data_IF_405032574410
#
_entry.id   IF_405032574410
#
_cell.length_a   1.000
_cell.length_b   1.000
_cell.length_c   1.000
_cell.angle_alpha   90.00
_cell.angle_beta   90.00
_cell.angle_gamma   90.00
#
_symmetry.space_group_name_H-M   'P 1'
#
loop_
_entity.id
_entity.type
_entity.pdbx_description
1 polymer ?
#
# COMPACT_ATOMS: atom_id res chain seq x y z
N UNK A 1 -33.32 -16.60 -7.75
CA UNK A 1 -32.09 -16.96 -7.26
C UNK A 1 -31.69 -17.01 -6.17
N UNK A 2 -30.78 -16.99 -5.80
CA UNK A 2 -30.34 -17.34 -4.18
C UNK A 2 -31.08 -16.30 -3.58
N UNK A 3 -31.01 -14.81 -4.28
CA UNK A 3 -30.84 -13.32 -3.55
C UNK A 3 -32.20 -13.31 -2.57
N UNK A 4 -33.35 -13.40 -2.80
CA UNK A 4 -34.35 -13.94 -1.86
C UNK A 4 -34.52 -14.39 -1.11
N UNK A 5 -34.11 -15.92 -1.07
CA UNK A 5 -33.28 -16.59 -0.09
C UNK A 5 -32.73 -16.77 0.96
N UNK A 6 -31.65 -16.10 0.73
CA UNK A 6 -31.00 -14.89 1.63
C UNK A 6 -30.94 -14.03 2.05
N UNK A 7 -32.11 -12.99 1.84
CA UNK A 7 -32.52 -11.79 2.43
C UNK A 7 -31.88 -10.64 1.09
N UNK A 8 -30.99 -10.92 0.00
CA UNK A 8 -29.92 -10.27 -0.59
C UNK A 8 -31.14 -9.04 -1.30
N UNK A 9 -30.14 -7.74 -1.38
CA UNK A 9 -31.14 -6.66 -2.12
C UNK A 9 -30.20 -6.42 -4.00
N UNK A 10 -28.89 -7.24 -3.99
CA UNK A 10 -27.78 -7.65 -5.09
C UNK A 10 -27.10 -8.47 -4.49
N UNK A 11 -26.23 -8.81 -5.60
CA UNK A 11 -25.52 -10.17 -5.18
C UNK A 11 -23.92 -9.45 -5.25
N UNK A 12 -23.80 -10.30 -3.91
CA UNK A 12 -22.54 -9.68 -2.69
C UNK A 12 -21.37 -10.13 -3.35
N UNK A 13 -21.32 -10.48 -3.99
CA UNK A 13 -20.07 -11.28 -4.88
C UNK A 13 -19.39 -11.02 -6.25
N UNK A 14 -20.39 -9.90 -6.48
CA UNK A 14 -20.29 -9.58 -7.98
C UNK A 14 -18.82 -9.26 -8.33
N UNK A 15 -18.33 -9.21 -9.28
CA UNK A 15 -16.87 -8.47 -9.80
C UNK A 15 -16.97 -7.58 -10.32
N UNK A 16 -16.94 -6.32 -9.67
CA UNK A 16 -17.24 -5.22 -10.24
C UNK A 16 -16.47 -4.11 -9.53
N UNK A 17 -15.92 -2.76 -10.47
CA UNK A 17 -14.89 -2.16 -9.72
C UNK A 17 -16.01 -0.65 -8.86
N UNK A 18 -17.20 -1.08 -8.94
CA UNK A 18 -17.44 -0.22 -7.80
C UNK A 18 -16.90 0.01 -6.21
N UNK A 19 -16.92 1.28 -6.25
CA UNK A 19 -15.85 1.68 -4.71
C UNK A 19 -16.51 1.20 -3.41
N UNK A 20 -17.72 1.08 -3.48
CA UNK A 20 -18.50 0.65 -2.24
C UNK A 20 -17.97 -0.64 -1.73
N UNK A 21 -17.52 -1.83 -3.05
CA UNK A 21 -17.22 -3.23 -2.94
C UNK A 21 -16.15 -3.06 -2.24
N UNK A 22 -15.22 -2.18 -2.08
CA UNK A 22 -13.57 -2.07 -1.99
C UNK A 22 -13.46 -2.69 -0.24
N UNK A 23 -12.95 -3.46 0.18
CA UNK A 23 -12.48 -4.05 1.08
C UNK A 23 -11.26 -3.57 1.94
N UNK A 24 -11.46 -2.38 2.97
CA UNK A 24 -10.37 -1.43 3.70
C UNK A 24 -9.58 -2.49 4.28
N UNK A 25 -8.55 -3.39 4.11
CA UNK A 25 -7.82 -4.28 4.78
C UNK A 25 -6.45 -3.45 4.93
N UNK A 26 -6.02 -3.79 6.50
CA UNK A 26 -4.89 -2.87 7.31
C UNK A 26 -3.96 -2.62 6.65
N UNK A 27 -3.16 -3.72 5.84
CA UNK A 27 -2.54 -3.55 4.60
C UNK A 27 -2.77 -2.61 3.53
N UNK A 28 -3.86 -2.65 2.89
CA UNK A 28 -4.14 -1.44 2.24
C UNK A 28 -4.64 -0.11 2.35
N UNK A 29 -5.27 -0.46 3.73
CA UNK A 29 -5.06 1.27 4.45
C UNK A 29 -3.87 1.90 4.51
N UNK A 30 -2.72 0.94 4.73
CA UNK A 30 -1.04 1.95 4.47
C UNK A 30 -0.88 1.98 3.13
N UNK A 31 -1.25 1.38 2.41
CA UNK A 31 -0.89 1.21 0.87
C UNK A 31 -1.73 3.17 0.33
N UNK A 32 -3.16 3.40 0.96
CA UNK A 32 -4.04 4.09 0.34
C UNK A 32 -3.52 6.19 1.00
N UNK A 33 -2.45 5.79 2.36
CA UNK A 33 -2.12 7.06 2.69
C UNK A 33 -0.70 6.99 1.75
N UNK A 34 0.03 6.11 1.40
CA UNK A 34 1.50 6.11 0.62
C UNK A 34 0.93 6.32 -0.97
N UNK A 35 -0.35 5.96 -1.45
CA UNK A 35 -0.97 6.78 -2.54
C UNK A 35 -1.21 8.31 -2.82
N UNK A 36 -2.46 8.57 -1.73
CA UNK A 36 -2.31 10.23 -0.92
C UNK A 36 -1.13 10.83 -1.22
N UNK A 37 -0.50 10.64 -0.32
CA UNK A 37 0.69 11.25 -0.32
C UNK A 37 2.04 11.76 -1.86
N UNK A 38 1.30 10.38 -2.06
CA UNK A 38 1.84 9.88 -4.00
C UNK A 38 0.91 11.30 -4.47
N UNK A 39 0.10 11.40 -5.10
CA UNK A 39 -0.61 12.67 -5.30
C UNK A 39 -0.01 13.55 -4.62
N UNK A 40 0.06 13.94 -3.07
CA UNK A 40 0.59 14.87 -3.29
C UNK A 40 1.49 15.22 -3.68
N UNK A 41 2.51 14.97 -3.47
CA UNK A 41 3.90 15.02 -4.25
C UNK A 41 4.27 14.89 -5.37
N UNK A 42 3.62 14.74 -6.25
CA UNK A 42 3.64 14.48 -7.85
C UNK A 42 4.85 14.08 -8.29
N UNK A 43 4.75 12.40 -8.05
CA UNK A 43 6.24 11.56 -8.30
C UNK A 43 5.54 11.29 -10.08
N UNK A 44 6.65 11.15 -10.74
CA UNK A 44 6.25 10.29 -12.12
C UNK A 44 5.78 9.19 -12.16
N UNK A 45 5.65 7.85 -11.43
CA UNK A 45 4.91 6.83 -11.68
C UNK A 45 4.59 6.22 -10.51
N UNK A 46 3.81 5.64 -9.86
CA UNK A 46 2.92 4.99 -9.22
C UNK A 46 3.39 3.31 -9.87
N UNK A 47 4.08 2.84 -8.74
CA UNK A 47 4.01 1.25 -9.41
C UNK A 47 3.38 0.13 -7.96
N UNK A 48 2.26 -0.55 -8.29
CA UNK A 48 1.60 -1.67 -7.50
C UNK A 48 2.00 -2.60 -8.14
N UNK A 49 2.58 -3.33 -7.50
CA UNK A 49 2.41 -4.81 -7.68
C UNK A 49 1.62 -5.93 -6.78
N UNK A 50 1.47 -7.08 -7.41
CA UNK A 50 0.53 -8.07 -7.05
C UNK A 50 0.16 -9.11 -7.47
N UNK A 51 -0.20 -10.21 -6.88
CA UNK A 51 -0.85 -11.31 -7.86
C UNK A 51 -2.08 -11.08 -8.32
N UNK A 52 -2.28 -11.30 -9.73
CA UNK A 52 -3.77 -11.33 -10.32
C UNK A 52 -4.75 -11.66 -9.19
N UNK A 53 -5.57 -10.54 -9.20
CA UNK A 53 -7.10 -10.83 -8.73
C UNK A 53 -6.90 -10.48 -7.20
N UNK A 54 -5.83 -9.36 -6.90
CA UNK A 54 -5.07 -9.33 -5.38
C UNK A 54 -6.17 -8.38 -5.19
N UNK A 55 -6.99 -7.32 -6.39
CA UNK A 55 -7.94 -6.07 -5.86
C UNK A 55 -7.21 -4.32 -6.09
N UNK A 56 -5.81 -4.98 -6.76
CA UNK A 56 -5.05 -3.31 -7.11
C UNK A 56 -5.66 -1.89 -7.70
N UNK A 57 -6.54 -2.70 -8.72
CA UNK A 57 -7.25 -1.71 -9.83
C UNK A 57 -8.18 -1.16 -8.67
N UNK A 58 -9.24 -1.64 -8.36
CA UNK A 58 -10.06 -1.57 -6.75
C UNK A 58 -9.24 -0.31 -5.42
N UNK A 59 -8.14 -0.70 -5.35
CA UNK A 59 -7.18 0.12 -4.57
C UNK A 59 -6.99 1.20 -4.86
N UNK A 60 -6.56 1.30 -6.18
CA UNK A 60 -6.08 2.56 -6.47
C UNK A 60 -7.46 3.28 -7.16
N UNK A 61 -8.36 3.42 -7.15
CA UNK A 61 -9.86 3.99 -7.55
C UNK A 61 -9.68 4.40 -6.41
N UNK A 62 -9.87 3.44 -4.88
CA UNK A 62 -10.48 3.62 -3.94
C UNK A 62 -9.81 4.94 -3.20
N UNK A 63 -8.80 4.94 -3.08
CA UNK A 63 -7.61 5.81 -3.27
C UNK A 63 -7.84 7.41 -3.46
N UNK A 64 -8.27 6.59 -5.22
CA UNK A 64 -8.38 8.47 -5.72
C UNK A 64 -9.50 9.42 -5.49
N UNK A 65 -10.99 8.03 -5.11
CA UNK A 65 -12.35 8.46 -4.81
C UNK A 65 -12.06 9.25 -3.79
N UNK A 66 -11.49 8.69 -2.63
CA UNK A 66 -11.35 9.01 -1.20
C UNK A 66 -9.73 10.24 -1.12
N UNK A 67 -9.63 10.63 -1.91
CA UNK A 67 -8.95 12.11 -2.19
C UNK A 67 -10.11 13.22 -1.98
N UNK A 68 -9.17 14.02 -1.35
CA UNK A 68 -9.35 15.18 -1.35
C UNK A 68 -9.77 16.14 -2.30
N UNK A 69 -8.52 15.92 -3.73
CA UNK A 69 -8.72 16.57 -4.75
C UNK A 69 -9.83 15.82 -6.00
N UNK A 70 -10.65 16.61 -6.83
CA UNK A 70 -11.25 16.84 -7.74
C UNK A 70 -10.53 15.76 -9.12
N UNK A 71 -10.20 14.21 -8.87
CA UNK A 71 -9.26 14.01 -9.84
C UNK A 71 -10.01 13.08 -11.03
N UNK A 72 -10.07 12.89 -12.13
CA UNK A 72 -10.25 12.64 -13.72
C UNK A 72 -9.45 11.86 -13.92
N UNK A 73 -9.64 10.29 -13.08
CA UNK A 73 -9.39 8.87 -13.22
C UNK A 73 -9.79 8.00 -15.06
N UNK A 74 -8.63 7.52 -15.48
CA UNK A 74 -9.05 7.24 -16.83
C UNK A 74 -8.09 5.57 -16.46
N UNK A 75 -8.89 4.53 -16.87
CA UNK A 75 -8.36 3.29 -17.03
C UNK A 75 -7.82 2.76 -18.07
N UNK A 76 -7.14 2.21 -18.50
CA UNK A 76 -6.34 1.35 -19.86
C UNK A 76 -6.12 -0.07 -19.06
N UNK A 77 -6.68 -0.98 -19.65
CA UNK A 77 -6.61 -2.15 -19.86
C UNK A 77 -6.82 -3.47 -20.97
N UNK A 78 -6.40 -4.40 -21.15
CA UNK A 78 -7.10 -5.57 -21.12
C UNK A 78 -7.27 -5.57 -23.39
N UNK A 79 -6.57 -4.76 -23.47
CA UNK A 79 -6.59 -4.04 -24.94
C UNK A 79 -5.30 -3.92 -25.37
N UNK A 80 -4.91 -5.17 -26.67
CA UNK A 80 -3.74 -4.85 -27.61
C UNK A 80 -4.10 -3.52 -28.52
N UNK A 81 -3.28 -2.73 -27.87
CA UNK A 81 -3.50 -1.64 -28.92
C UNK A 81 -2.20 -0.95 -29.64
N UNK A 82 -2.13 -0.53 -30.92
CA UNK A 82 -1.32 0.39 -31.38
C UNK A 82 -0.75 1.53 -30.55
N UNK A 83 0.36 2.55 -30.69
CA UNK A 83 0.75 3.42 -29.90
C UNK A 83 -0.47 4.86 -30.09
N UNK A 84 -1.09 4.76 -31.63
CA UNK A 84 -1.70 5.86 -32.09
C UNK A 84 -2.97 5.17 -31.44
N UNK A 85 -3.67 4.32 -31.23
CA UNK A 85 -4.93 3.64 -30.51
C UNK A 85 -5.15 3.85 -29.01
N UNK A 86 -3.98 3.73 -28.54
CA UNK A 86 -3.64 3.77 -27.03
C UNK A 86 -3.96 5.49 -26.69
N UNK A 87 -3.17 6.14 -27.68
CA UNK A 87 -3.37 7.51 -27.04
C UNK A 87 -4.93 7.80 -27.61
N UNK A 88 -5.54 7.55 -28.66
CA UNK A 88 -6.90 7.66 -28.90
C UNK A 88 -8.10 7.25 -27.68
N UNK A 89 -7.59 6.09 -27.09
CA UNK A 89 -8.46 5.24 -25.56
C UNK A 89 -8.10 6.33 -24.95
N UNK A 90 -7.10 7.18 -24.40
CA UNK A 90 -6.83 7.82 -23.33
C UNK A 90 -7.64 9.13 -23.82
N UNK A 91 -7.43 9.76 -24.95
CA UNK A 91 -8.30 11.12 -25.25
C UNK A 91 -9.74 10.89 -25.43
N UNK A 92 -9.98 9.37 -25.64
CA UNK A 92 -11.79 9.20 -25.51
C UNK A 92 -11.98 9.15 -24.45
N UNK A 93 -11.40 8.67 -23.09
CA UNK A 93 -11.72 8.37 -21.84
C UNK A 93 -11.37 9.98 -20.96
N UNK A 94 -11.08 11.25 -21.32
CA UNK A 94 -10.65 11.99 -21.19
C UNK A 94 -11.74 13.03 -21.47
N UNK A 95 -12.52 12.57 -22.18
CA UNK A 95 -13.82 13.55 -23.16
C UNK A 95 -13.35 14.52 -23.95
N UNK A 96 -12.47 13.92 -24.95
CA UNK A 96 -11.13 14.64 -25.97
C UNK A 96 -12.07 14.38 -26.90
N UNK A 97 -12.72 15.19 -28.08
CA UNK A 97 -13.12 14.57 -29.47
C UNK A 97 -11.73 15.35 -30.27
N UNK A 98 -11.17 14.24 -31.03
CA UNK A 98 -9.92 14.53 -32.01
C UNK A 98 -10.33 13.57 -33.12
N UNK A 99 -10.33 14.17 -34.19
CA UNK A 99 -10.94 14.19 -35.68
C UNK A 99 -9.11 13.51 -36.01
N UNK A 100 -8.09 13.95 -36.02
CA UNK A 100 -6.77 13.46 -36.61
C UNK A 100 -6.61 12.22 -35.40
N UNK A 101 -6.07 11.41 -36.94
CA UNK A 101 -5.43 10.03 -36.32
C UNK A 101 -3.86 10.17 -36.06
N UNK A 102 -3.38 11.04 -36.08
CA UNK A 102 -2.13 11.32 -36.09
C UNK A 102 -1.27 11.13 -34.11
N UNK A 103 -0.26 10.93 -34.36
CA UNK A 103 -0.08 10.57 -33.23
C UNK A 103 0.71 11.84 -32.36
N UNK A 104 1.11 12.82 -33.23
CA UNK A 104 1.63 14.26 -32.48
C UNK A 104 0.31 14.83 -32.23
N UNK A 105 -0.57 14.94 -33.14
CA UNK A 105 -1.43 15.71 -32.75
C UNK A 105 -2.84 15.42 -31.86
N UNK A 106 -2.76 14.07 -31.23
CA UNK A 106 -3.40 13.34 -30.19
C UNK A 106 -2.66 13.55 -29.06
N UNK A 107 -1.08 13.64 -29.21
CA UNK A 107 -0.35 13.69 -27.94
C UNK A 107 -0.79 15.38 -27.53
N UNK A 108 -0.83 16.42 -28.62
CA UNK A 108 -0.98 17.83 -27.98
C UNK A 108 -1.77 18.32 -27.84
N UNK A 109 -2.99 17.08 -28.15
CA UNK A 109 -4.69 16.94 -27.84
C UNK A 109 -4.55 17.09 -26.18
N UNK A 110 -4.09 16.00 -25.66
CA UNK A 110 -4.19 15.44 -24.63
C UNK A 110 -3.32 16.73 -24.05
N UNK A 111 -2.18 16.46 -24.08
CA UNK A 111 -1.21 17.57 -23.21
C UNK A 111 -1.94 18.95 -22.52
N UNK A 112 -2.93 19.40 -23.97
CA UNK A 112 -3.40 20.82 -24.00
C UNK A 112 -4.70 20.52 -22.96
N UNK A 113 -5.19 19.67 -23.14
CA UNK A 113 -6.47 18.93 -22.00
C UNK A 113 -6.09 18.75 -20.33
N UNK A 114 -4.62 18.28 -20.18
CA UNK A 114 -4.56 18.35 -18.94
C UNK A 114 -3.36 19.83 -18.81
N UNK A 115 -3.07 20.46 -19.04
CA UNK A 115 -2.72 21.50 -18.69
C UNK A 115 -4.04 22.69 -18.38
N UNK A 116 -5.39 22.53 -19.25
CA UNK A 116 -6.21 23.36 -18.71
C UNK A 116 -7.29 22.57 -17.60
N UNK A 117 -6.71 21.15 -17.44
CA UNK A 117 -7.53 20.49 -16.17
C UNK A 117 -6.26 21.28 -15.18
N UNK A 118 -5.48 21.34 -14.76
CA UNK A 118 -4.39 21.46 -13.75
C UNK A 118 -4.43 23.00 -13.97
N UNK A 119 -5.32 23.79 -14.57
CA UNK A 119 -5.18 25.42 -14.26
C UNK A 119 -6.65 24.86 -13.79
N UNK A 120 -7.38 24.49 -13.66
CA UNK A 120 -8.99 24.30 -13.00
C UNK A 120 -9.04 23.99 -11.27
N UNK A 121 -7.83 23.40 -10.91
CA UNK A 121 -7.73 22.79 -9.78
C UNK A 121 -7.76 21.10 -10.08
N UNK A 122 -8.31 21.04 -11.49
CA UNK A 122 -8.73 19.37 -11.69
C UNK A 122 -7.28 18.60 -12.13
N UNK A 123 -7.10 17.58 -11.22
CA UNK A 123 -5.92 16.70 -11.73
C UNK A 123 -6.29 15.33 -12.11
N UNK A 124 -5.84 14.98 -12.97
CA UNK A 124 -5.73 13.64 -14.06
C UNK A 124 -5.17 12.51 -13.27
N UNK A 125 -5.53 11.57 -12.90
CA UNK A 125 -4.66 10.20 -13.05
C UNK A 125 -4.75 8.96 -14.45
N UNK A 126 -3.90 8.63 -14.99
CA UNK A 126 -3.87 7.54 -15.51
C UNK A 126 -3.71 6.43 -14.54
N UNK A 127 -4.38 5.30 -14.96
CA UNK A 127 -4.24 3.58 -14.40
C UNK A 127 -3.99 2.76 -15.93
N UNK A 128 -3.04 2.16 -15.33
CA UNK A 128 -2.28 1.69 -16.37
C UNK A 128 -2.67 0.04 -16.05
N UNK A 129 -3.37 -0.68 -16.19
CA UNK A 129 -3.70 -2.49 -15.61
C UNK A 129 -2.96 -3.02 -16.75
N UNK A 130 -2.12 -4.24 -16.12
CA UNK A 130 -1.56 -5.22 -16.63
C UNK A 130 -0.08 -4.06 -17.39
N UNK A 131 0.19 -3.54 -16.64
CA UNK A 131 1.55 -2.76 -17.36
C UNK A 131 2.71 -3.44 -17.53
N UNK A 132 2.68 -4.58 -17.11
CA UNK A 132 3.66 -5.84 -17.42
C UNK A 132 3.63 -6.14 -18.48
N UNK A 133 2.98 -6.21 -19.69
CA UNK A 133 2.55 -6.64 -20.55
C UNK A 133 2.33 -5.31 -21.55
N UNK A 134 2.85 -4.13 -21.60
CA UNK A 134 2.41 -3.07 -22.19
C UNK A 134 4.19 -3.12 -23.38
N UNK A 135 4.15 -2.32 -24.15
CA UNK A 135 5.45 -1.92 -24.71
C UNK A 135 6.01 -1.15 -24.48
N UNK A 136 7.38 -0.91 -24.38
CA UNK A 136 7.94 0.70 -23.77
C UNK A 136 7.88 1.71 -24.37
N UNK A 137 7.44 1.55 -25.88
CA UNK A 137 6.75 3.06 -26.38
C UNK A 137 5.67 3.31 -25.70
N UNK A 138 4.96 2.89 -25.23
CA UNK A 138 3.64 3.58 -24.51
C UNK A 138 3.72 3.88 -23.30
N UNK A 139 4.81 3.51 -22.52
CA UNK A 139 5.09 3.91 -21.17
C UNK A 139 6.00 5.16 -21.14
N UNK A 140 6.91 4.87 -22.39
CA UNK A 140 7.32 6.61 -22.67
C UNK A 140 6.36 7.29 -23.10
N UNK A 141 5.31 7.42 -24.06
CA UNK A 141 4.56 8.29 -24.74
C UNK A 141 3.79 8.69 -23.23
N UNK A 142 2.92 7.62 -22.04
CA UNK A 142 2.63 8.19 -20.77
C UNK A 142 3.70 9.42 -20.19
N UNK A 143 4.93 8.83 -19.84
CA UNK A 143 6.00 9.92 -19.26
C UNK A 143 6.23 11.73 -19.94
N UNK A 144 6.33 11.14 -21.21
CA UNK A 144 5.50 12.74 -22.37
C UNK A 144 4.55 13.22 -22.28
N UNK A 145 3.53 12.71 -22.05
CA UNK A 145 2.26 13.63 -21.63
C UNK A 145 1.95 13.98 -19.94
N UNK A 146 2.59 13.00 -19.05
CA UNK A 146 2.30 13.77 -17.78
C UNK A 146 2.84 15.00 -17.36
N UNK A 147 4.03 15.41 -18.06
CA UNK A 147 4.64 16.34 -17.52
C UNK A 147 4.85 17.54 -18.33
N UNK A 148 4.88 18.93 -17.89
CA UNK A 148 5.26 20.03 -18.79
C UNK A 148 6.10 21.17 -17.69
N UNK A 149 6.98 21.32 -18.38
CA UNK A 149 8.29 22.54 -17.87
C UNK A 149 7.48 23.87 -17.08
N UNK A 150 6.21 24.33 -17.99
CA UNK A 150 5.69 25.23 -17.23
C UNK A 150 4.91 24.88 -15.67
N UNK A 151 5.02 23.61 -15.96
CA UNK A 151 4.52 23.55 -13.96
C UNK A 151 5.33 22.85 -13.15
N UNK A 152 5.37 23.19 -12.03
CA UNK A 152 6.02 22.07 -10.71
C UNK A 152 5.59 20.98 -10.28
N UNK A 153 4.29 20.48 -10.49
CA UNK A 153 3.85 19.63 -10.48
C UNK A 153 3.29 18.55 -11.72
N UNK A 154 3.58 17.41 -12.18
CA UNK A 154 2.59 16.25 -13.10
C UNK A 154 1.56 17.05 -13.83
N UNK A 155 1.02 17.23 -15.24
CA UNK A 155 -0.10 17.57 -15.75
C UNK A 155 -1.09 16.66 -15.31
N UNK A 156 -0.49 15.04 -15.37
CA UNK A 156 -1.20 14.21 -14.74
C UNK A 156 -0.35 12.75 -13.52
N UNK A 157 -0.95 12.31 -12.91
CA UNK A 157 -0.51 10.96 -12.33
C UNK A 157 -0.39 10.29 -12.72
N UNK A 158 0.14 9.16 -12.83
CA UNK A 158 0.33 8.02 -13.49
C UNK A 158 0.12 6.72 -13.06
N UNK A 159 -0.11 5.86 -13.04
CA UNK A 159 -0.31 4.83 -11.74
C UNK A 159 -0.28 3.19 -12.44
N UNK A 160 0.88 2.59 -12.13
CA UNK A 160 1.01 1.50 -12.90
C UNK A 160 0.81 0.02 -12.37
N UNK A 161 -0.35 -0.50 -12.78
CA UNK A 161 -0.57 -1.84 -12.04
C UNK A 161 0.11 -2.73 -12.71
N UNK A 162 0.90 -4.16 -12.50
CA UNK A 162 1.37 -5.40 -12.85
C UNK A 162 1.94 -5.92 -12.05
N UNK A 163 2.21 -7.19 -12.70
CA UNK A 163 2.54 -8.28 -11.75
C UNK A 163 4.22 -7.95 -11.00
N UNK A 164 5.07 -9.06 -10.13
CA UNK A 164 5.75 -8.75 -9.44
C UNK A 164 7.19 -8.76 -10.87
N UNK A 165 6.94 -9.04 -12.23
CA UNK A 165 7.95 -8.63 -12.89
C UNK A 165 7.90 -7.46 -13.56
N UNK A 166 7.11 -6.24 -13.18
CA UNK A 166 6.90 -4.99 -13.42
C UNK A 166 8.10 -4.37 -12.78
N UNK A 167 8.51 -4.63 -11.10
CA UNK A 167 9.15 -4.04 -10.79
C UNK A 167 10.82 -4.23 -11.69
N UNK A 168 10.73 -5.73 -11.99
CA UNK A 168 12.01 -5.99 -12.18
C UNK A 168 12.50 -5.31 -14.18
N UNK A 169 11.44 -4.77 -14.76
CA UNK A 169 11.93 -5.29 -16.27
C UNK A 169 12.43 -3.79 -16.22
N UNK A 170 11.25 -2.01 -15.30
CA UNK A 170 11.82 -1.13 -15.26
C UNK A 170 13.07 -0.92 -14.68
N UNK A 171 13.41 -1.92 -13.77
CA UNK A 171 15.11 -1.67 -12.98
C UNK A 171 16.20 -2.09 -14.20
N UNK A 172 16.13 -3.24 -14.78
CA UNK A 172 17.10 -3.84 -15.79
C UNK A 172 17.65 -3.18 -16.76
N UNK A 173 16.58 -1.91 -17.62
CA UNK A 173 17.04 -1.60 -18.92
C UNK A 173 17.44 -0.29 -18.36
N UNK A 174 17.60 0.49 -16.79
CA UNK A 174 18.57 1.31 -16.99
C UNK A 174 19.96 0.85 -16.45
N UNK A 175 20.42 -0.25 -17.01
CA UNK A 175 21.57 -1.02 -16.80
C UNK A 175 22.31 -1.29 -18.38
N UNK A 176 21.13 -1.77 -19.22
CA UNK A 176 21.16 -2.29 -20.65
C UNK A 176 21.76 -0.71 -21.83
N UNK A 177 21.23 0.30 -21.30
CA UNK A 177 22.18 1.66 -22.46
C UNK A 177 22.97 2.19 -21.86
N UNK A 178 23.91 1.64 -20.91
CA UNK A 178 25.24 2.20 -20.13
C UNK A 178 26.59 1.33 -20.17
N UNK A 179 26.54 0.14 -20.56
CA UNK A 179 27.57 -0.16 -20.47
C UNK A 179 28.00 -0.78 -21.42
N UNK A 180 27.59 -0.08 -22.99
CA UNK A 180 28.84 -0.89 -23.89
C UNK A 180 29.33 0.48 -24.76
N UNK A 181 29.45 2.06 -24.05
CA UNK A 181 29.77 2.68 -25.01
C UNK A 181 29.90 4.08 -24.01
N UNK A 182 31.38 4.01 -23.10
CA UNK A 182 32.29 4.99 -22.72
C UNK A 182 33.07 4.12 -21.98
N UNK A 183 34.34 3.16 -22.69
CA UNK A 183 35.65 2.97 -22.21
C UNK A 183 36.36 4.22 -23.08
N UNK A 184 36.48 5.48 -22.78
CA UNK A 184 37.81 6.45 -23.28
C UNK A 184 36.83 7.79 -22.33
N UNK A 185 38.18 8.27 -21.97
CA UNK A 185 38.42 9.99 -22.05
C UNK A 185 37.61 10.39 -20.66
N UNK A 186 39.09 10.67 -20.16
CA UNK A 186 38.58 11.96 -18.25
C UNK A 186 38.40 13.39 -19.33
N UNK A 187 37.58 13.64 -18.47
CA UNK A 187 37.30 15.20 -18.52
C UNK A 187 36.07 15.52 -17.97
N UNK A 188 36.38 16.77 -16.54
CA UNK A 188 35.62 17.72 -15.55
C UNK A 188 34.38 17.84 -16.49
N UNK A 189 33.38 18.10 -15.12
CA UNK A 189 31.96 18.75 -14.67
C UNK A 189 31.21 19.13 -16.00
N UNK A 190 29.94 19.07 -16.03
CA UNK A 190 29.17 19.77 -15.02
C UNK A 190 27.57 19.11 -15.79
N UNK A 191 26.92 19.22 -14.24
CA UNK A 191 25.41 19.35 -14.09
C UNK A 191 24.30 19.21 -14.99
N UNK A 192 24.03 17.48 -15.00
CA UNK A 192 22.68 16.84 -15.71
C UNK A 192 22.39 15.86 -14.59
N UNK A 193 21.60 15.90 -13.39
CA UNK A 193 21.56 14.95 -12.62
C UNK A 193 20.38 14.31 -13.76
N UNK A 194 20.84 13.35 -14.02
CA UNK A 194 19.88 11.83 -14.55
C UNK A 194 19.40 11.61 -13.40
N UNK A 195 18.38 12.15 -13.40
CA UNK A 195 17.04 11.91 -12.07
C UNK A 195 16.26 10.79 -12.73
N UNK A 196 16.44 9.83 -12.23
CA UNK A 196 15.90 8.52 -12.10
C UNK A 196 14.44 8.70 -11.62
N UNK A 197 13.56 8.39 -12.62
CA UNK A 197 12.02 8.57 -12.10
C UNK A 197 11.96 7.80 -10.92
N UNK A 198 12.03 8.54 -9.55
CA UNK A 198 11.82 7.63 -8.50
C UNK A 198 10.02 7.16 -8.20
N UNK A 199 9.81 5.25 -8.51
CA UNK A 199 9.07 4.75 -8.64
C UNK A 199 8.33 4.10 -7.11
N UNK A 200 7.24 4.59 -6.68
CA UNK A 200 6.85 4.30 -5.44
C UNK A 200 5.93 2.89 -5.63
N UNK A 201 7.11 1.62 -5.31
CA UNK A 201 7.26 0.11 -5.23
C UNK A 201 6.09 -0.20 -4.16
N UNK A 202 4.50 -0.91 -4.66
CA UNK A 202 3.73 -0.90 -3.43
C UNK A 202 3.10 -2.46 -3.59
N UNK A 203 3.83 -3.43 -2.70
CA UNK A 203 3.82 -5.11 -3.14
C UNK A 203 1.86 -5.20 -2.18
N UNK A 204 0.89 -5.42 -2.72
CA UNK A 204 -0.06 -5.93 -2.10
C UNK A 204 -0.59 -7.57 -1.94
N UNK A 205 -0.96 -7.82 -0.60
CA UNK A 205 -0.80 -9.51 0.00
C UNK A 205 -1.72 -9.85 -0.55
N UNK A 206 -1.80 -11.43 -0.54
CA UNK A 206 -3.32 -11.87 -0.37
C UNK A 206 -4.28 -11.46 0.83
N UNK A 207 -5.00 -11.71 1.07
CA UNK A 207 -6.00 -11.99 2.11
C UNK A 207 -5.66 -13.16 3.01
N UNK A 208 -5.56 -13.09 4.87
CA UNK A 208 -5.62 -14.04 5.73
C UNK A 208 -6.53 -14.67 5.62
N UNK A 209 -6.80 -15.53 6.42
CA UNK A 209 -8.07 -16.22 6.52
C UNK A 209 -9.00 -15.62 8.05
N UNK A 210 -8.52 -14.58 9.08
CA UNK A 210 -9.19 -13.84 9.29
C UNK A 210 -9.91 -12.87 8.64
N UNK A 211 -8.94 -12.28 7.50
CA UNK A 211 -9.64 -11.02 6.47
C UNK A 211 -10.20 -11.53 5.75
N UNK A 212 -10.27 -13.16 4.92
CA UNK A 212 -11.08 -13.44 4.25
C UNK A 212 -12.53 -13.90 4.90
N UNK A 213 -12.78 -14.09 6.01
CA UNK A 213 -13.97 -13.85 7.00
C UNK A 213 -14.52 -12.67 6.77
N UNK A 214 -13.47 -11.66 7.64
CA UNK A 214 -14.25 -10.45 7.68
C UNK A 214 -14.64 -9.54 6.25
N UNK A 215 -13.83 -10.42 5.10
CA UNK A 215 -14.20 -9.81 3.99
C UNK A 215 -15.66 -10.31 3.25
N UNK A 216 -15.94 -11.40 3.43
CA UNK A 216 -17.16 -12.74 3.17
C UNK A 216 -18.45 -11.28 4.04
N UNK A 217 -17.83 -11.20 5.32
CA UNK A 217 -19.71 -10.86 5.86
C UNK A 217 -18.97 -8.97 5.66
N UNK A 218 -18.06 -8.71 5.41
CA UNK A 218 -18.56 -6.98 4.71
C UNK A 218 -19.22 -7.26 3.26
N UNK A 219 -18.81 -7.97 2.06
CA UNK A 219 -19.58 -8.32 1.21
C UNK A 219 -21.08 -8.42 1.15
N UNK A 220 -21.67 -9.54 1.88
CA UNK A 220 -22.80 -9.67 2.13
C UNK A 220 -23.70 -8.61 3.29
N UNK A 221 -23.10 -8.21 4.01
CA UNK A 221 -23.24 -6.92 5.11
C UNK A 221 -23.98 -5.27 3.64
N UNK A 222 -23.28 -5.26 2.50
CA UNK A 222 -23.22 -4.11 2.13
C UNK A 222 -25.07 -4.65 1.63
N UNK A 223 -25.33 -5.76 1.03
CA UNK A 223 -26.41 -6.23 -0.27
C UNK A 223 -27.43 -6.97 0.91
N UNK A 224 -27.56 -6.65 2.25
CA UNK A 224 -28.80 -7.68 3.30
C UNK A 224 -29.57 -6.52 3.26
N UNK A 225 -30.97 -7.03 3.22
CA UNK A 225 -32.09 -6.51 3.70
C UNK A 225 -31.86 -6.69 5.32
N UNK A 226 -31.63 -7.62 6.04
CA UNK A 226 -32.31 -8.31 7.33
C UNK A 226 -30.90 -7.69 8.38
N UNK A 227 -30.98 -7.53 9.56
CA UNK A 227 -29.99 -7.43 10.37
C UNK A 227 -28.80 -8.48 10.68
N UNK A 228 -27.55 -7.35 10.74
CA UNK A 228 -26.38 -7.97 10.71
C UNK A 228 -25.96 -9.21 11.40
N UNK A 229 -26.51 -9.34 11.81
CA UNK A 229 -26.52 -11.08 12.90
C UNK A 229 -26.93 -12.22 11.85
N UNK A 230 -27.67 -12.10 10.89
CA UNK A 230 -28.31 -13.68 10.10
C UNK A 230 -27.05 -13.72 9.34
N UNK A 231 -26.38 -12.16 8.63
CA UNK A 231 -25.59 -12.72 7.56
C UNK A 231 -24.32 -13.86 8.05
N UNK A 232 -23.75 -13.38 9.39
CA UNK A 232 -22.42 -14.02 10.15
C UNK A 232 -22.88 -15.73 10.12
N UNK A 233 -24.07 -16.31 9.94
CA UNK A 233 -24.75 -17.65 10.66
C UNK A 233 -24.74 -17.76 8.61
N UNK A 234 -24.67 -17.35 7.52
CA UNK A 234 -24.55 -18.32 6.54
C UNK A 234 -23.05 -18.86 5.72
N UNK A 235 -22.14 -18.54 6.41
CA UNK A 235 -21.00 -19.03 6.26
C UNK A 235 -20.61 -18.90 7.53
N UNK A 236 -20.38 -20.95 8.11
CA UNK A 236 -19.70 -21.19 9.28
C UNK A 236 -18.44 -20.81 9.02
N UNK A 237 -17.41 -20.94 10.45
CA UNK A 237 -16.19 -21.11 9.99
C UNK A 237 -15.36 -21.54 9.82
N UNK A 238 -15.55 -23.21 10.09
CA UNK A 238 -15.42 -24.52 9.20
C UNK A 238 -15.47 -23.96 7.46
N UNK A 239 -16.34 -23.63 7.04
CA UNK A 239 -16.56 -23.41 5.68
C UNK A 239 -15.69 -21.99 5.40
N UNK A 240 -15.67 -20.76 6.07
CA UNK A 240 -14.40 -19.73 5.58
C UNK A 240 -13.20 -20.56 5.41
N UNK A 241 -12.56 -21.73 6.46
CA UNK A 241 -11.40 -22.20 6.49
C UNK A 241 -11.28 -23.15 5.62
N UNK A 242 -12.36 -23.60 5.06
CA UNK A 242 -12.17 -24.50 3.42
C UNK A 242 -12.03 -23.59 2.27
N UNK A 243 -13.22 -22.49 2.35
CA UNK A 243 -12.69 -21.05 1.40
C UNK A 243 -11.57 -20.99 1.17
N UNK A 244 -10.53 -20.60 2.66
CA UNK A 244 -9.17 -19.55 2.11
C UNK A 244 -8.30 -20.61 1.85
N UNK A 245 -8.36 -21.89 2.36
CA UNK A 245 -7.54 -23.14 1.86
C UNK A 245 -7.82 -23.39 0.18
N UNK A 246 -8.70 -23.45 -0.37
CA UNK A 246 -9.13 -23.10 -1.94
C UNK A 246 -8.52 -22.18 -2.46
N UNK A 247 -8.73 -20.71 -1.78
CA UNK A 247 -8.76 -18.98 -2.10
C UNK A 247 -6.96 -18.64 -2.10
N UNK A 248 -6.48 -19.24 -1.37
CA UNK A 248 -5.35 -19.06 -0.82
C UNK A 248 -5.30 -17.32 -0.60
N UNK A 249 -6.65 -16.54 0.05
CA UNK A 249 -6.83 -15.41 -0.13
C UNK A 249 -6.85 -14.31 -1.42
N UNK A 250 -6.90 -15.04 -2.16
CA UNK A 250 -7.14 -14.52 -3.19
C UNK A 250 -8.58 -13.98 -3.88
N UNK A 251 -9.01 -12.38 -3.79
CA UNK A 251 -10.18 -11.78 -4.04
C UNK A 251 -10.93 -12.34 -5.15
N UNK A 252 -10.49 -12.56 -6.52
CA UNK A 252 -11.31 -13.03 -7.80
C UNK A 252 -11.47 -14.45 -7.25
N UNK A 253 -10.76 -15.72 -6.93
CA UNK A 253 -11.42 -16.84 -6.51
C UNK A 253 -11.93 -16.91 -5.63
N UNK A 254 -12.02 -16.08 -4.56
CA UNK A 254 -12.71 -16.30 -3.45
C UNK A 254 -14.43 -15.72 -3.64
N UNK A 255 -14.32 -14.48 -4.64
CA UNK A 255 -15.37 -14.29 -5.00
C UNK A 255 -16.60 -15.04 -5.61
N UNK A 256 -15.36 -15.56 -6.98
CA UNK A 256 -16.34 -17.05 -7.52
C UNK A 256 -16.83 -18.28 -7.09
N UNK A 257 -15.67 -18.37 -5.76
CA UNK A 257 -16.22 -20.02 -4.76
C UNK A 257 -17.32 -19.28 -4.41
N UNK A 258 -17.32 -17.92 -2.93
CA UNK A 258 -18.32 -17.64 -2.54
C UNK A 258 -20.16 -17.84 -3.11
N UNK A 259 -19.93 -17.08 -4.50
CA UNK A 259 -20.98 -17.15 -5.43
C UNK A 259 -21.79 -18.21 -5.30
N UNK A 260 -20.87 -19.62 -6.24
CA UNK A 260 -20.95 -20.62 -6.03
C UNK A 260 -21.74 -21.40 -5.33
N UNK A 261 -20.97 -21.03 -3.76
CA UNK A 261 -21.64 -21.57 -2.50
C UNK A 261 -22.87 -21.32 -2.23
N UNK A 262 -23.09 -20.20 -2.32
CA UNK A 262 -24.65 -19.28 -2.24
C UNK A 262 -25.54 -19.86 -3.49
N UNK A 263 -25.27 -20.25 -4.54
CA UNK A 263 -26.54 -20.94 -5.63
C UNK A 263 -26.47 -22.52 -4.94
N UNK A 264 -25.30 -22.98 -4.97
CA UNK A 264 -25.56 -24.63 -4.10
C UNK A 264 -26.08 -24.56 -3.20
N UNK A 265 -26.05 -23.99 -2.16
CA UNK A 265 -26.58 -23.96 -0.54
C UNK A 265 -28.17 -23.30 -1.27
N UNK A 266 -28.59 -22.58 -1.64
CA UNK A 266 -30.25 -22.66 -2.35
C UNK A 266 -30.58 -23.39 -3.04
N UNK A 267 -29.73 -24.04 -4.18
CA UNK A 267 -30.69 -25.31 -5.17
C UNK A 267 -30.53 -26.20 -3.77
N UNK A 268 -30.71 -26.66 -2.71
CA UNK A 268 -30.09 -27.47 -1.34
C UNK A 268 -31.63 -27.02 -0.52
N UNK A 269 -32.12 -25.65 -1.18
CA UNK A 269 -32.98 -25.10 -0.13
C UNK A 269 -32.27 -24.87 1.37
N UNK A 270 -31.08 -25.05 1.41
CA UNK A 270 -30.76 -24.67 2.61
C UNK A 270 -30.30 -22.93 3.41
N UNK A 271 -30.40 -22.87 4.52
CA UNK A 271 -30.25 -21.44 4.64
C UNK A 271 -28.52 -21.12 5.39
N UNK A 272 -27.91 -22.17 4.76
CA UNK A 272 -27.07 -21.99 5.73
C UNK A 272 -25.73 -23.13 4.72
N UNK A 273 -24.48 -22.23 4.75
CA UNK A 273 -23.77 -22.94 3.52
C UNK A 273 -22.67 -24.21 4.39
N UNK A 274 -23.05 -25.22 3.92
CA UNK A 274 -22.14 -26.43 4.81
C UNK A 274 -20.75 -26.37 3.87
N UNK A 275 -20.23 -27.59 4.59
CA UNK A 275 -18.68 -28.14 3.76
C UNK A 275 -18.94 -29.04 2.46
N UNK A 276 -20.12 -29.89 2.58
CA UNK A 276 -20.82 -30.40 1.42
C UNK A 276 -20.78 -29.38 0.18
N UNK A 277 -21.67 -28.61 0.14
CA UNK A 277 -21.33 -27.28 -1.14
C UNK A 277 -20.05 -27.45 -0.77
N UNK A 278 -18.81 -27.41 -0.62
CA UNK A 278 -17.81 -26.73 -0.96
C UNK A 278 -16.94 -27.77 -1.76
N UNK A 279 -16.99 -28.72 -1.80
CA UNK A 279 -16.65 -30.07 -2.19
C UNK A 279 -17.38 -30.31 -3.68
N UNK A 280 -19.19 -29.75 -4.01
CA UNK A 280 -19.95 -29.64 -5.17
C UNK A 280 -18.85 -28.48 -5.95
N UNK A 281 -19.85 -27.10 -5.21
CA UNK A 281 -18.57 -25.77 -6.15
C UNK A 281 -17.13 -26.05 -6.33
N UNK A 282 -15.84 -26.93 -5.77
CA UNK A 282 -14.84 -27.19 -6.46
C UNK A 282 -14.84 -27.63 -7.44
N UNK A 283 -15.72 -28.77 -7.53
CA UNK A 283 -15.42 -29.63 -8.43
C UNK A 283 -16.18 -29.43 -9.96
N UNK A 284 -17.20 -28.42 -9.50
CA UNK A 284 -17.94 -27.29 -10.71
C UNK A 284 -17.02 -26.42 -10.90
N UNK A 285 -15.78 -25.98 -10.61
CA UNK A 285 -15.05 -25.27 -10.94
C UNK A 285 -13.72 -25.72 -11.56
N UNK A 286 -14.04 -27.03 -11.91
CA UNK A 286 -12.78 -27.72 -12.48
C UNK A 286 -11.62 -27.42 -11.06
N UNK A 287 -11.78 -27.37 -9.99
CA UNK A 287 -10.69 -27.25 -9.11
C UNK A 287 -10.51 -28.51 -8.31
N UNK A 288 -9.74 -29.13 -8.42
CA UNK A 288 -8.98 -29.99 -7.63
C UNK A 288 -8.36 -29.70 -6.44
N UNK A 289 -8.59 -30.22 -5.34
CA UNK A 289 -8.08 -29.73 -3.90
C UNK A 289 -7.04 -29.97 -3.70
N UNK A 290 -6.57 -28.27 -3.47
CA UNK A 290 -4.53 -28.29 -3.08
C UNK A 290 -4.48 -29.45 -2.45
N UNK A 291 -3.24 -30.09 -2.86
CA UNK A 291 -2.34 -30.82 -1.71
C UNK A 291 -1.52 -30.02 -0.78
N UNK A 292 -2.33 -30.83 0.26
CA UNK A 292 -2.10 -29.90 2.25
C UNK A 292 -0.94 -29.54 2.02
N UNK A 293 -1.27 -28.33 2.10
CA UNK A 293 0.37 -27.66 2.21
C UNK A 293 0.10 -27.37 3.83
N UNK A 294 1.27 -27.93 4.45
CA UNK A 294 1.12 -28.44 6.24
C UNK A 294 1.62 -26.68 6.54
N UNK A 295 0.86 -26.52 7.34
CA UNK A 295 0.94 -25.33 8.20
C UNK A 295 0.62 -25.25 9.64
N UNK A 296 2.02 -25.23 10.32
CA UNK A 296 1.95 -25.89 11.59
C UNK A 296 1.13 -24.66 12.82
N UNK A 297 0.55 -24.02 13.24
CA UNK A 297 -0.44 -23.55 14.25
C UNK A 297 0.28 -23.41 15.78
N UNK A 298 1.08 -21.89 16.35
CA UNK A 298 0.08 -22.24 17.56
C UNK A 298 -0.99 -21.75 18.34
N UNK A 299 -1.95 -21.60 18.93
CA UNK A 299 -2.59 -20.99 19.82
C UNK A 299 -1.95 -19.97 20.76
N UNK A 300 -2.23 -18.94 20.74
CA UNK A 300 -2.86 -19.07 22.66
C UNK A 300 -3.63 -17.52 22.88
N UNK A 301 -4.81 -17.12 23.31
CA UNK A 301 -5.54 -15.61 23.95
C UNK A 301 -4.94 -14.70 24.50
N UNK A 302 -5.60 -13.25 24.62
CA UNK A 302 -6.44 -13.25 25.54
C UNK A 302 -6.95 -11.86 25.02
N UNK A 303 -8.07 -11.47 25.27
CA UNK A 303 -8.28 -9.79 25.57
C UNK A 303 -7.96 -8.21 25.58
N UNK A 304 -9.38 -7.64 25.26
CA UNK A 304 -9.29 -6.21 25.21
C UNK A 304 -10.02 -5.54 26.18
N UNK A 305 -9.65 -4.05 26.38
CA UNK A 305 -10.36 -2.87 27.02
C UNK A 305 -9.30 -1.83 26.71
N UNK A 306 -9.99 -0.54 26.06
CA UNK A 306 -10.86 0.48 26.79
C UNK A 306 -10.22 1.92 26.02
N UNK A 307 -11.34 2.56 25.61
CA UNK A 307 -10.68 3.70 24.88
C UNK A 307 -10.75 5.04 25.50
N UNK A 308 -9.95 5.96 24.85
CA UNK A 308 -9.89 7.27 25.16
C UNK A 308 -9.51 8.30 24.61
N UNK A 309 -10.13 9.04 23.93
CA UNK A 309 -9.45 10.52 23.17
C UNK A 309 -9.08 11.42 23.83
N UNK A 310 -8.12 12.01 23.44
CA UNK A 310 -6.63 12.29 23.87
C UNK A 310 -6.09 13.62 22.53
N UNK A 311 -5.83 14.91 23.17
CA UNK A 311 -5.56 15.66 21.94
C UNK A 311 -4.05 15.63 21.86
N UNK A 312 -2.90 15.87 20.56
CA UNK A 312 -1.81 14.83 20.61
C UNK A 312 -0.78 16.45 21.54
N UNK A 313 -0.10 16.01 22.57
CA UNK A 313 1.50 16.92 22.89
C UNK A 313 2.28 16.43 22.70
N UNK A 314 3.35 17.32 22.14
CA UNK A 314 4.69 17.31 21.65
C UNK A 314 5.69 16.37 22.11
N UNK A 315 6.42 15.04 21.48
CA UNK A 315 7.27 14.36 22.27
C UNK A 315 8.24 14.26 21.45
N UNK A 316 9.61 13.46 21.88
CA UNK A 316 10.91 13.40 21.26
C UNK A 316 11.63 12.38 22.25
N UNK A 317 12.19 11.61 21.09
CA UNK A 317 13.57 10.76 21.17
C UNK A 317 14.68 10.73 21.36
N UNK A 318 15.59 10.41 22.38
CA UNK A 318 16.62 11.16 23.04
C UNK A 318 17.83 10.03 22.98
N UNK A 319 18.62 9.74 22.05
CA UNK A 319 20.05 9.01 22.33
C UNK A 319 20.72 8.79 23.49
N UNK A 320 20.84 7.44 23.95
CA UNK A 320 21.52 7.04 25.01
C UNK A 320 22.90 7.81 25.56
N UNK A 321 23.55 8.21 24.30
CA UNK A 321 24.52 9.25 24.42
C UNK A 321 23.91 10.64 24.31
N UNK A 322 23.74 11.89 25.40
CA UNK A 322 22.77 12.90 25.19
C UNK A 322 22.80 14.01 23.78
N UNK A 323 23.51 13.72 23.00
CA UNK A 323 23.98 14.73 21.95
C UNK A 323 23.49 14.75 20.76
N UNK A 324 22.41 13.66 20.52
CA UNK A 324 21.33 13.36 19.40
C UNK A 324 19.40 13.48 19.88
N UNK A 325 19.13 15.07 19.62
CA UNK A 325 17.55 14.82 19.99
C UNK A 325 16.55 14.96 18.36
N UNK A 326 15.52 13.94 18.75
CA UNK A 326 14.84 13.46 17.47
C UNK A 326 13.21 13.87 17.92
N UNK A 327 13.00 14.84 17.08
CA UNK A 327 11.81 15.75 17.13
C UNK A 327 11.27 14.09 16.36
N UNK A 328 9.52 13.91 17.86
CA UNK A 328 8.66 12.65 16.56
C UNK A 328 7.47 13.59 15.95
N UNK A 329 7.36 12.95 14.39
CA UNK A 329 6.51 13.80 13.51
C UNK A 329 4.91 14.01 14.19
N UNK A 330 4.15 14.69 13.88
CA UNK A 330 2.65 14.99 13.94
C UNK A 330 1.76 13.69 14.48
N UNK A 331 1.95 12.67 13.54
CA UNK A 331 1.18 11.84 13.28
C UNK A 331 2.43 10.38 13.06
N UNK A 332 3.02 10.30 12.50
CA UNK A 332 4.20 8.83 12.42
C UNK A 332 5.81 9.46 12.27
N UNK A 333 6.41 8.71 13.07
CA UNK A 333 7.66 8.37 12.97
C UNK A 333 8.01 7.01 12.54
N UNK A 334 9.26 7.17 11.97
CA UNK A 334 9.68 5.91 10.75
C UNK A 334 11.22 5.64 11.53
N UNK A 335 11.27 4.73 12.05
CA UNK A 335 12.96 4.04 12.51
C UNK A 335 13.35 2.93 11.40
N UNK A 336 14.50 3.68 10.86
CA UNK A 336 15.35 2.57 10.09
C UNK A 336 16.40 3.19 9.05
N UNK A 337 16.75 1.98 8.30
CA UNK A 337 18.71 2.26 7.77
C UNK A 337 18.20 3.03 6.45
N UNK A 338 16.93 2.78 6.12
CA UNK A 338 16.68 3.85 5.33
C UNK A 338 17.05 5.28 5.16
N UNK A 339 17.30 6.31 3.48
CA UNK A 339 17.74 7.58 4.33
C UNK A 339 16.52 8.48 3.88
N UNK A 340 15.22 7.88 4.10
CA UNK A 340 13.65 8.32 4.07
C UNK A 340 13.52 8.44 5.50
N UNK A 341 14.30 7.32 6.59
CA UNK A 341 13.36 7.39 7.62
C UNK A 341 13.76 8.63 8.75
N UNK A 342 12.61 9.15 9.62
CA UNK A 342 13.04 10.32 10.09
C UNK A 342 13.88 10.16 11.21
N UNK A 343 14.15 8.88 11.42
CA UNK A 343 14.86 8.34 12.05
C UNK A 343 15.75 7.57 11.82
N UNK A 344 17.21 7.73 11.55
CA UNK A 344 17.78 6.80 10.68
C UNK A 344 19.08 6.25 11.65
N UNK A 345 19.02 5.16 11.09
CA UNK A 345 20.04 3.98 12.21
C UNK A 345 20.81 3.42 11.28
N UNK A 346 22.24 3.58 11.78
CA UNK A 346 23.07 3.14 10.80
C UNK A 346 23.78 1.33 11.29
N UNK A 347 23.49 0.67 10.38
CA UNK A 347 23.77 -1.15 10.50
C UNK A 347 23.14 -1.96 9.59
N UNK A 348 24.32 -2.56 9.10
CA UNK A 348 23.43 -3.52 8.02
C UNK A 348 22.58 -4.72 8.15
N UNK A 349 22.55 -4.88 9.50
CA UNK A 349 21.74 -5.93 9.98
C UNK A 349 20.10 -5.01 10.25
N UNK A 350 19.91 -3.66 9.94
CA UNK A 350 18.97 -2.86 11.00
C UNK A 350 17.99 -2.68 9.13
N UNK A 351 16.63 -2.95 9.41
CA UNK A 351 15.66 -3.09 8.33
C UNK A 351 15.62 -1.88 7.67
N UNK A 352 15.18 -1.44 6.34
CA UNK A 352 15.12 0.01 5.55
C UNK A 352 13.77 0.22 5.85
N UNK A 353 13.32 -0.05 7.13
CA UNK A 353 12.28 0.39 7.57
C UNK A 353 12.11 -0.43 9.21
N UNK A 354 12.73 -0.33 10.09
CA UNK A 354 13.17 -1.25 11.31
C UNK A 354 11.58 -0.87 12.23
N UNK A 355 10.94 0.10 12.28
CA UNK A 355 9.99 0.26 13.57
C UNK A 355 9.27 1.91 12.90
N UNK A 356 8.48 2.06 13.30
CA UNK A 356 7.22 3.43 13.39
C UNK A 356 6.66 3.58 14.67
N UNK A 357 6.88 4.59 15.16
CA UNK A 357 5.96 5.35 15.79
C UNK A 357 4.80 5.76 15.34
N UNK A 358 3.98 5.81 15.80
CA UNK A 358 2.44 5.97 15.46
C UNK A 358 1.60 6.71 16.43
N UNK A 359 1.40 8.22 16.75
CA UNK A 359 1.04 9.18 17.45
C UNK A 359 -0.57 9.37 17.01
N UNK A 360 -1.37 8.84 17.87
CA UNK A 360 -2.74 9.06 17.65
C UNK A 360 -3.23 9.39 18.69
N UNK A 361 -5.09 9.79 19.02
CA UNK A 361 -5.56 10.59 19.93
C UNK A 361 -5.30 9.59 21.00
N UNK A 362 -5.44 8.18 20.68
CA UNK A 362 -5.10 7.22 22.43
C UNK A 362 -3.55 7.16 22.69
N UNK A 363 -2.84 7.61 22.65
CA UNK A 363 -1.29 7.61 22.90
C UNK A 363 -0.67 7.35 22.10
N UNK A 364 0.67 6.77 21.75
CA UNK A 364 2.07 6.75 21.19
C UNK A 364 1.72 4.90 21.26
N UNK A 365 1.93 4.58 19.81
CA UNK A 365 2.40 2.99 19.34
C UNK A 365 3.57 2.62 19.05
N UNK A 366 4.76 2.15 19.46
CA UNK A 366 5.36 1.69 18.81
C UNK A 366 5.55 0.29 17.92
N UNK A 367 5.34 -0.17 16.58
CA UNK A 367 5.54 -1.22 16.03
C UNK A 367 6.56 -1.82 15.16
N UNK A 368 6.98 -2.88 15.65
CA UNK A 368 8.24 -3.20 14.60
C UNK A 368 7.83 -3.35 13.46
N UNK A 369 8.48 -3.01 12.24
CA UNK A 369 8.21 -3.98 10.71
C UNK A 369 9.25 -4.04 10.29
N UNK A 370 10.32 -4.51 10.58
CA UNK A 370 11.83 -5.33 10.16
C UNK A 370 11.71 -6.65 11.13
N UNK A 371 12.06 -7.85 10.48
CA UNK A 371 11.62 -8.76 10.58
C UNK A 371 13.29 -9.32 10.79
N UNK A 372 14.83 -8.89 11.05
CA UNK A 372 16.47 -9.50 10.75
C UNK A 372 16.29 -8.72 12.69
N UNK A 373 16.05 -7.73 13.30
CA UNK A 373 16.54 -6.67 14.07
C UNK A 373 15.39 -7.23 15.24
N UNK A 374 15.17 -7.71 16.14
CA UNK A 374 13.93 -7.93 17.09
C UNK A 374 14.01 -6.52 17.89
N UNK A 375 12.81 -5.55 18.24
CA UNK A 375 12.89 -4.37 18.43
C UNK A 375 12.42 -4.90 20.36
N UNK A 376 13.42 -4.15 21.46
CA UNK A 376 13.10 -4.27 22.70
C UNK A 376 12.09 -2.90 23.55
N UNK A 377 11.40 -3.21 24.05
CA UNK A 377 10.66 -1.72 24.99
C UNK A 377 11.15 -2.44 26.52
N UNK A 378 11.76 -1.54 27.01
CA UNK A 378 11.98 -1.64 28.58
C UNK A 378 12.77 -3.24 28.82
N UNK A 379 13.29 -3.47 28.43
CA UNK A 379 14.04 -4.91 28.06
C UNK A 379 13.44 -6.57 27.56
N UNK A 380 11.89 -5.66 27.09
CA UNK A 380 11.20 -6.78 26.87
C UNK A 380 10.59 -6.76 25.23
N UNK A 381 10.81 -8.03 24.68
CA UNK A 381 10.90 -8.16 22.74
C UNK A 381 9.51 -8.12 22.93
N UNK A 382 9.64 -6.81 21.87
CA UNK A 382 7.95 -6.62 21.16
C UNK A 382 7.91 -6.36 19.86
N UNK A 383 6.30 -6.94 19.51
CA UNK A 383 6.37 -6.45 18.02
C UNK A 383 5.64 -5.17 18.05
N UNK A 384 4.56 -4.91 18.70
CA UNK A 384 4.06 -3.75 19.32
C UNK A 384 3.97 -3.46 20.48
N UNK A 385 4.15 -2.05 21.08
CA UNK A 385 3.54 -1.71 22.62
C UNK A 385 3.08 -0.35 22.37
N UNK A 386 2.19 0.11 23.59
CA UNK A 386 1.86 1.35 23.79
C UNK A 386 3.31 1.99 23.91
N UNK A 387 3.65 3.05 24.35
CA UNK A 387 4.63 4.13 24.52
C UNK A 387 4.06 5.05 25.84
N UNK A 388 5.11 4.93 26.46
CA UNK A 388 5.18 6.18 27.84
C UNK A 388 6.09 7.05 27.71
N UNK A 389 5.98 7.67 28.72
CA UNK A 389 7.17 8.90 28.73
C UNK A 389 8.20 8.13 29.40
N UNK A 390 9.03 8.12 29.01
CA UNK A 390 10.32 7.28 30.15
C UNK A 390 10.99 5.84 29.64
N UNK A 391 9.75 5.17 28.50
CA UNK A 391 10.34 4.51 27.91
C UNK A 391 11.64 4.08 27.41
N UNK A 392 11.96 3.29 27.64
CA UNK A 392 13.00 2.97 26.64
C UNK A 392 13.14 1.96 25.15
N UNK A 393 13.37 2.31 24.42
CA UNK A 393 13.54 1.58 23.41
C UNK A 393 14.66 0.89 22.71
N UNK A 394 15.13 0.09 22.16
CA UNK A 394 16.40 -1.00 21.86
C UNK A 394 16.18 -1.52 20.50
N UNK A 395 16.97 -1.53 19.54
CA UNK A 395 17.05 -1.95 18.58
C UNK A 395 18.49 -2.42 17.79
N UNK A 396 18.82 -3.49 18.37
CA UNK A 396 20.38 -3.89 18.26
C UNK A 396 21.18 -3.58 19.15
N UNK A 397 21.95 -2.60 18.75
CA UNK A 397 23.14 -1.78 19.70
C UNK A 397 22.61 -0.14 19.93
N UNK A 398 21.70 0.14 19.18
CA UNK A 398 20.89 1.14 19.46
C UNK A 398 20.07 1.83 20.70
N UNK A 399 20.08 2.13 21.32
CA UNK A 399 19.22 2.33 22.29
C UNK A 399 18.54 4.14 22.86
N UNK A 400 16.97 4.14 22.43
CA UNK A 400 16.79 5.15 22.31
C UNK A 400 15.43 5.95 23.48
N UNK A 401 15.51 6.88 24.17
CA UNK A 401 14.52 6.33 25.18
C UNK A 401 13.58 7.93 24.82
N UNK A 402 12.45 7.44 25.17
CA UNK A 402 10.83 8.24 24.85
C UNK A 402 10.91 9.09 25.90
N UNK A 403 10.77 10.84 25.51
CA UNK A 403 10.60 11.66 26.36
C UNK A 403 9.43 12.58 26.26
N UNK A 404 8.61 13.03 26.62
CA UNK A 404 7.21 14.10 26.78
C UNK A 404 6.89 14.97 27.60
N UNK A 405 7.55 16.12 27.34
CA UNK A 405 7.47 16.81 28.28
C UNK A 405 7.94 18.51 27.65
N UNK A 406 6.56 19.12 27.61
CA UNK A 406 6.49 20.19 27.36
C UNK A 406 7.28 21.32 28.54
N UNK A 407 8.40 21.38 28.97
CA UNK A 407 9.02 22.55 28.91
C UNK A 407 10.60 22.24 28.64
N UNK A 408 11.52 23.09 28.20
CA UNK A 408 12.54 23.19 27.65
C UNK A 408 13.48 22.55 28.22
N UNK A 409 14.14 21.27 28.00
CA UNK A 409 15.55 21.66 28.67
C UNK A 409 16.60 22.57 28.28
N UNK A 410 17.28 23.65 29.55
CA UNK A 410 17.67 24.28 28.53
C UNK A 410 19.22 24.16 28.09
N UNK A 411 19.63 24.90 27.26
CA UNK A 411 20.78 24.34 26.80
C UNK A 411 21.91 25.14 28.03
N UNK A 412 22.19 24.42 28.69
CA UNK A 412 23.23 24.26 29.45
C UNK A 412 24.77 24.17 28.47
N UNK A 413 25.34 25.31 28.11
CA UNK A 413 26.54 25.79 27.41
C UNK A 413 27.64 25.05 28.40
N UNK A 414 28.51 24.51 27.67
CA UNK A 414 29.82 24.03 28.63
C UNK A 414 30.84 24.80 29.29
N UNK A 415 31.38 24.56 30.38
CA UNK A 415 32.89 25.09 30.88
C UNK A 415 33.23 23.98 31.63
N UNK A 416 34.50 23.90 30.50
CA UNK A 416 35.35 22.73 31.05
C UNK A 416 35.87 23.18 32.33
N UNK A 417 36.09 22.23 33.14
CA UNK A 417 37.03 22.12 34.51
C UNK A 417 38.19 21.26 34.37
N UNK A 418 39.19 21.73 34.11
CA UNK A 418 40.43 21.76 34.00
C UNK A 418 41.14 20.51 35.36
N UNK A 419 41.82 19.30 35.33
CA UNK A 419 42.59 18.65 35.88
C UNK A 419 42.24 17.72 36.36
N UNK A 420 42.81 15.73 35.71
CA UNK A 420 42.80 15.62 37.27
C UNK A 420 44.49 14.87 36.93
N UNK A 421 45.08 15.44 37.85
CA UNK A 421 46.25 14.56 38.19
C UNK A 421 46.34 13.68 38.01
N UNK A 422 47.63 12.94 37.93
CA UNK A 422 47.97 11.35 37.42
C UNK A 422 48.36 11.47 39.15
N UNK A 423 48.33 10.16 40.18
CA UNK A 423 49.05 9.82 40.53
C UNK A 423 49.74 8.24 40.31
N UNK A 424 50.91 8.82 40.11
CA UNK A 424 51.88 7.37 39.44
C UNK A 424 52.86 7.48 41.01
N UNK A 425 52.99 6.07 41.20
CA UNK A 425 53.78 5.91 42.07
C UNK A 425 55.41 6.13 42.18
N UNK A 426 56.20 5.89 43.63
CA UNK A 426 57.56 5.76 43.57
C UNK A 426 58.23 6.87 42.81
#
# INVERSE_FOLDING_TARGET
>A
MYLEHFGFSDFPFIQSGKDELFFVTPPARKLIVRIHHWLDCGHDFLLLSGAEGSGRAALVHHALNASDYSIQAVTVGGLSLSDTDFLHYIALELGIRVTDKDLMSLRHAIKSHLKRSAGEDKRACIVVLEADKRPRSQLSLLQDISWAPDFYLPLCSVALIGDKTLAKGLSTSQSASTAESVRSSKGTNTDAAKSSPVSLHLPLKPLTQAMTRDYLFYRMNLVSRDARDQVKTIFPEAVIQAIFEHTAGNLTTINRLADMLLMAAWAQKSSVVELRHVKDASQLLGWYAPAKARVKKPRTKVKLTGRSKITPQPASLTKKDPTTLHHLGDNVTTIGRAADCNIRIQGENISPCQALIVKTADGMFIRNEGDEVPLFLNAAKVESAALHDGDTLRIGDYELSLTTSGEGVPVLVSVPASEQETPNTA
#
